data_IF_506596108407
#
_entry.id   IF_506596108407
#
_cell.length_a   1.000
_cell.length_b   1.000
_cell.length_c   1.000
_cell.angle_alpha   90.00
_cell.angle_beta   90.00
_cell.angle_gamma   90.00
#
_symmetry.space_group_name_H-M   'P 1'
#
loop_
_entity.id
_entity.type
_entity.pdbx_description
1 polymer ?
#
# COMPACT_ATOMS: atom_id res chain seq x y z
N UNK A 1 -8.71 -10.75 1.33
CA UNK A 1 -6.87 -10.70 1.39
C UNK A 1 -6.42 -10.26 2.86
N UNK A 2 -5.64 -11.04 3.23
CA UNK A 2 -4.80 -10.66 4.63
C UNK A 2 -4.71 -9.49 5.25
N UNK A 3 -4.87 -8.83 5.79
CA UNK A 3 -4.59 -7.64 6.47
C UNK A 3 -3.50 -7.36 7.96
N UNK A 4 -2.07 -7.15 7.55
CA UNK A 4 -1.88 -6.60 8.32
C UNK A 4 -1.93 -5.79 9.28
N UNK A 5 -2.24 -6.41 10.28
CA UNK A 5 -2.23 -4.61 11.57
C UNK A 5 -1.42 -4.15 11.77
N UNK A 6 -1.46 -2.64 11.97
CA UNK A 6 -0.60 -1.63 12.10
C UNK A 6 -1.35 -0.39 13.22
N UNK A 7 -0.37 0.36 14.19
CA UNK A 7 -0.78 1.02 15.04
C UNK A 7 -1.06 2.53 14.29
N UNK A 8 -1.50 3.36 14.63
CA UNK A 8 -1.23 5.11 14.29
C UNK A 8 -0.26 5.49 14.53
N UNK A 9 0.70 5.96 13.81
CA UNK A 9 1.97 6.68 13.90
C UNK A 9 3.58 5.71 14.08
N UNK A 10 2.97 4.55 13.82
CA UNK A 10 4.24 3.32 13.37
C UNK A 10 4.75 3.40 12.15
N UNK A 11 6.25 3.71 12.37
CA UNK A 11 7.50 3.65 11.17
C UNK A 11 6.78 3.07 10.14
N UNK A 12 7.09 3.38 8.96
CA UNK A 12 6.61 2.97 7.43
C UNK A 12 7.73 1.57 7.80
N UNK A 13 9.04 1.53 8.29
CA UNK A 13 10.07 0.38 8.31
C UNK A 13 9.35 -0.68 8.83
N UNK A 14 8.37 -0.46 10.36
CA UNK A 14 8.28 -1.63 11.36
C UNK A 14 7.06 -2.17 10.46
N UNK A 15 6.18 -1.58 9.74
CA UNK A 15 4.81 -1.66 9.12
C UNK A 15 5.59 -2.60 7.81
N UNK A 16 6.42 -2.45 7.26
CA UNK A 16 6.77 -3.56 6.09
C UNK A 16 7.93 -4.74 6.74
N UNK A 17 8.33 -4.45 7.44
CA UNK A 17 8.82 -5.65 8.67
C UNK A 17 7.48 -6.72 9.24
N UNK A 18 6.54 -6.34 9.78
CA UNK A 18 5.46 -6.91 9.81
C UNK A 18 5.04 -7.41 8.93
N UNK A 19 4.85 -6.60 7.09
CA UNK A 19 4.32 -7.49 6.18
C UNK A 19 5.28 -8.83 5.67
N UNK A 20 7.20 -8.40 5.96
CA UNK A 20 7.74 -9.42 5.50
C UNK A 20 7.99 -10.43 6.20
N UNK A 21 7.65 -10.22 7.91
CA UNK A 21 7.21 -11.59 8.60
C UNK A 21 6.13 -12.16 8.23
N UNK A 22 5.04 -11.46 8.04
CA UNK A 22 3.76 -12.10 7.62
C UNK A 22 3.76 -13.51 6.75
N UNK A 23 4.65 -12.61 5.56
CA UNK A 23 4.59 -13.34 4.43
C UNK A 23 5.97 -14.05 4.25
N UNK A 24 6.60 -14.55 4.89
CA UNK A 24 7.50 -15.27 5.59
C UNK A 24 7.17 -16.67 6.43
N UNK A 25 6.32 -15.88 7.46
CA UNK A 25 5.24 -17.80 7.76
C UNK A 25 4.23 -18.08 6.65
N UNK A 26 3.77 -17.15 5.74
CA UNK A 26 2.76 -18.07 5.04
C UNK A 26 3.57 -18.88 3.71
N UNK A 27 4.55 -18.39 3.79
CA UNK A 27 5.11 -19.06 2.04
C UNK A 27 6.36 -19.48 2.18
N UNK A 28 6.79 -19.92 3.22
CA UNK A 28 8.02 -20.38 3.83
C UNK A 28 9.34 -19.26 3.78
N UNK A 29 10.58 -19.75 4.29
CA UNK A 29 11.56 -18.79 4.09
C UNK A 29 12.33 -18.39 2.46
N UNK A 30 12.17 -18.84 1.64
CA UNK A 30 12.15 -19.30 0.37
C UNK A 30 11.37 -18.29 -0.58
N UNK A 31 10.52 -17.22 0.02
CA UNK A 31 9.56 -16.50 -0.62
C UNK A 31 10.61 -15.09 -0.96
N UNK A 32 10.35 -14.46 -2.17
CA UNK A 32 10.86 -13.34 -2.07
C UNK A 32 9.48 -12.06 -2.64
N UNK A 33 9.58 -11.43 -1.74
CA UNK A 33 8.57 -9.94 -1.93
C UNK A 33 9.41 -8.67 -2.13
N UNK A 34 8.56 -8.69 -3.07
CA UNK A 34 8.76 -7.29 -4.27
C UNK A 34 7.61 -6.18 -4.19
N UNK A 35 8.11 -4.80 -3.20
CA UNK A 35 7.52 -3.80 -3.45
C UNK A 35 7.45 -2.55 -4.36
N UNK A 36 6.76 -2.90 -4.92
CA UNK A 36 6.58 -2.05 -6.19
C UNK A 36 5.87 -0.81 -6.14
N UNK A 37 7.46 0.23 -6.17
CA UNK A 37 7.30 2.01 -5.59
C UNK A 37 5.98 2.58 -7.16
N UNK A 38 5.17 3.01 -6.68
CA UNK A 38 4.90 3.90 -8.51
C UNK A 38 5.75 5.10 -8.82
N UNK A 39 6.02 4.69 -10.31
CA UNK A 39 6.27 5.51 -11.11
C UNK A 39 6.16 7.08 -10.44
N UNK A 40 7.40 8.25 -10.06
CA UNK A 40 6.62 8.80 -10.30
C UNK A 40 6.13 9.67 -11.42
N UNK A 41 6.69 9.37 -12.47
CA UNK A 41 6.33 9.91 -13.89
C UNK A 41 5.07 9.17 -14.14
N UNK A 42 3.96 10.01 -14.15
CA UNK A 42 3.05 8.61 -14.57
C UNK A 42 2.39 8.86 -15.90
N UNK A 43 3.50 9.45 -16.82
CA UNK A 43 3.53 9.11 -18.52
C UNK A 43 3.83 7.64 -18.55
N UNK A 44 4.86 7.11 -17.71
CA UNK A 44 5.48 6.03 -18.02
C UNK A 44 4.95 4.76 -17.80
N UNK A 45 3.89 4.34 -16.96
CA UNK A 45 3.07 3.82 -16.44
C UNK A 45 1.46 3.80 -16.27
N UNK A 46 0.97 2.77 -17.17
CA UNK A 46 -0.48 2.36 -17.17
C UNK A 46 -0.98 2.53 -15.81
N UNK A 47 -0.29 2.18 -14.53
CA UNK A 47 -0.52 2.17 -12.81
C UNK A 47 -0.65 3.72 -12.29
N UNK A 48 0.73 4.32 -12.55
CA UNK A 48 0.42 5.62 -12.57
C UNK A 48 -0.73 6.37 -13.34
N UNK A 49 -0.84 6.28 -14.87
CA UNK A 49 -2.36 6.79 -15.12
C UNK A 49 -3.66 6.63 -14.48
N UNK A 50 -3.38 5.76 -13.86
CA UNK A 50 -4.93 4.89 -13.66
C UNK A 50 -4.78 4.83 -11.94
N UNK A 51 -3.71 6.00 -11.20
CA UNK A 51 -3.19 6.96 -10.06
C UNK A 51 -4.01 7.99 -10.33
N UNK A 52 -3.83 8.87 -11.41
CA UNK A 52 -3.90 9.82 -11.52
C UNK A 52 -5.66 9.91 -11.79
N UNK A 53 -5.87 9.07 -12.54
CA UNK A 53 -7.68 8.85 -12.72
C UNK A 53 -8.49 8.96 -11.54
N UNK A 54 -7.74 8.54 -10.46
CA UNK A 54 -8.41 8.17 -9.16
C UNK A 54 -8.40 9.54 -8.07
N UNK A 55 -7.23 10.00 -8.24
CA UNK A 55 -6.95 11.02 -7.36
C UNK A 55 -7.54 12.10 -7.72
N UNK A 56 -8.07 12.23 -9.18
CA UNK A 56 -8.80 13.69 -9.59
C UNK A 56 -10.47 13.15 -9.35
N UNK A 57 -10.79 12.04 -8.57
CA UNK A 57 -12.36 11.41 -8.33
C UNK A 57 -12.16 11.82 -7.13
N UNK A 58 -10.78 11.38 -5.92
CA UNK A 58 -11.11 11.41 -4.59
C UNK A 58 -9.86 12.39 -3.97
N UNK A 59 -10.00 13.08 -3.71
CA UNK A 59 -9.04 13.66 -1.95
C UNK A 59 -9.01 12.23 -1.53
N UNK A 60 -7.92 11.72 -1.73
CA UNK A 60 -6.98 11.28 -1.51
C UNK A 60 -5.50 11.51 -1.04
N UNK A 61 -5.17 12.36 0.07
CA UNK A 61 -3.99 12.80 0.24
C UNK A 61 -2.74 11.82 -0.42
N UNK A 62 -1.58 12.25 -1.13
CA UNK A 62 -0.98 12.20 -1.26
C UNK A 62 0.08 12.22 -0.24
N UNK A 63 0.55 10.47 -0.03
CA UNK A 63 1.66 9.96 0.44
C UNK A 63 2.78 10.13 0.19
N UNK A 64 3.73 11.08 1.05
CA UNK A 64 5.53 10.76 0.74
C UNK A 64 5.36 10.22 1.83
N UNK A 65 6.19 8.36 1.48
CA UNK A 65 6.41 7.47 2.08
C UNK A 65 8.10 8.04 2.13
N UNK A 66 8.89 7.75 3.25
CA UNK A 66 10.12 8.07 3.93
C UNK A 66 9.95 6.58 4.65
N UNK A 67 10.90 5.98 5.04
CA UNK A 67 10.99 4.66 5.66
C UNK A 67 11.28 4.94 7.14
N UNK A 68 11.54 6.21 7.44
CA UNK A 68 11.42 6.75 9.23
C UNK A 68 10.25 7.33 9.62
N UNK A 69 9.81 7.62 8.20
CA UNK A 69 8.25 8.49 8.51
C UNK A 69 7.19 7.28 9.47
N UNK A 70 6.68 8.15 10.07
CA UNK A 70 5.32 7.34 11.08
C UNK A 70 4.02 7.84 9.97
N UNK A 71 3.46 6.51 9.68
CA UNK A 71 1.89 6.44 9.31
C UNK A 71 1.29 7.44 10.32
N UNK A 72 0.87 8.59 9.45
CA UNK A 72 -0.30 9.43 10.33
C UNK A 72 -1.50 9.07 9.68
N UNK A 73 -1.52 8.78 8.45
CA UNK A 73 -3.29 8.44 8.39
C UNK A 73 -3.47 6.91 8.68
N UNK A 74 -5.14 6.74 8.82
CA UNK A 74 -5.47 5.19 9.32
C UNK A 74 -4.84 4.63 8.13
N UNK A 75 -5.13 3.28 8.66
CA UNK A 75 -4.85 2.43 7.75
C UNK A 75 -5.57 2.09 6.92
N UNK A 76 -6.81 2.04 7.34
CA UNK A 76 -8.15 2.38 6.32
C UNK A 76 -7.77 3.56 5.15
N UNK A 77 -7.37 4.28 5.35
CA UNK A 77 -7.08 5.93 4.60
C UNK A 77 -6.36 5.21 3.58
N UNK A 78 -4.89 4.60 3.81
CA UNK A 78 -3.78 4.07 3.06
C UNK A 78 -4.11 2.96 2.48
N UNK A 79 -4.99 1.85 2.62
CA UNK A 79 -5.15 1.05 1.51
C UNK A 79 -6.36 0.35 1.70
N UNK A 80 -6.95 2.11 0.84
CA UNK A 80 -8.16 2.67 0.62
C UNK A 80 -8.14 2.07 -1.15
N UNK A 81 -8.79 1.21 -1.85
CA UNK A 81 -9.10 1.11 -2.94
C UNK A 81 -10.37 1.21 -3.32
N UNK A 82 -10.85 1.78 -3.94
CA UNK A 82 -12.92 2.33 -4.33
C UNK A 82 -13.27 1.12 -5.10
N UNK A 83 -12.24 0.05 -5.44
CA UNK A 83 -12.85 -1.44 -5.65
C UNK A 83 -13.21 -1.68 -4.57
N UNK A 84 -14.59 -1.56 -3.82
CA UNK A 84 -15.66 -2.61 -4.26
C UNK A 84 -15.72 -3.74 -5.08
N UNK A 85 -14.86 -5.16 -4.64
CA UNK A 85 -15.52 -6.54 -5.30
C UNK A 85 -16.95 -5.84 -5.96
N UNK A 86 -17.37 -6.24 -6.63
CA UNK A 86 -18.61 -7.07 -7.27
C UNK A 86 -18.57 -8.63 -7.01
N UNK A 87 -19.18 -8.64 -5.74
CA UNK A 87 -19.74 -10.13 -5.52
C UNK A 87 -20.46 -10.31 -6.73
N UNK A 88 -20.10 -10.90 -7.91
CA UNK A 88 -20.72 -11.45 -8.74
C UNK A 88 -20.75 -12.58 -8.37
N UNK A 89 -21.84 -13.89 -8.42
CA UNK A 89 -22.32 -15.38 -7.85
C UNK A 89 -22.91 -15.01 -6.54
#
# INVERSE_FOLDING_TARGET
MHRVLWQANESFSFILKKYVDYAKKLFNEGATIVFYRYPEDAAKSTKSVERIRRTKKHIAGYVVSDESMSATMSQENILSNDKKTSKGL
#
